data_IF_088224421791
#
_entry.id   IF_088224421791
#
_cell.length_a   1.000
_cell.length_b   1.000
_cell.length_c   1.000
_cell.angle_alpha   90.00
_cell.angle_beta   90.00
_cell.angle_gamma   90.00
#
_symmetry.space_group_name_H-M   'P 1'
#
loop_
_entity.id
_entity.type
_entity.pdbx_description
1 polymer ?
#
# COMPACT_ATOMS: atom_id res chain seq x y z
N UNK A 1 -23.61 -11.54 12.14
CA UNK A 1 -23.36 -11.94 10.24
C UNK A 1 -24.18 -11.36 9.35
N UNK A 2 -25.32 -9.92 9.86
CA UNK A 2 -25.48 -9.93 8.37
C UNK A 2 -24.54 -8.84 7.29
N UNK A 3 -23.88 -8.67 7.88
CA UNK A 3 -22.63 -7.76 6.79
C UNK A 3 -22.59 -8.26 5.30
N UNK A 4 -22.14 -9.78 5.69
CA UNK A 4 -22.22 -10.29 4.13
C UNK A 4 -23.54 -10.26 2.80
N UNK A 5 -24.98 -9.91 3.62
CA UNK A 5 -26.15 -10.13 2.90
C UNK A 5 -26.87 -8.92 1.96
N UNK A 6 -25.76 -7.95 1.50
CA UNK A 6 -26.05 -6.48 1.10
C UNK A 6 -26.91 -5.81 1.81
N UNK A 7 -27.15 -5.61 3.05
CA UNK A 7 -28.22 -4.71 3.50
C UNK A 7 -27.45 -3.17 3.71
N UNK A 8 -28.19 -2.14 3.63
CA UNK A 8 -27.96 -1.14 3.45
C UNK A 8 -27.34 -0.48 5.09
N UNK A 9 -27.95 -1.27 6.02
CA UNK A 9 -28.01 -0.68 7.28
C UNK A 9 -27.92 -2.30 8.25
N UNK A 10 -27.44 -1.95 9.47
CA UNK A 10 -27.26 -3.21 10.41
C UNK A 10 -29.30 -3.12 10.41
N UNK A 11 -30.02 -4.07 11.28
CA UNK A 11 -31.02 -4.41 11.39
C UNK A 11 -31.40 -5.53 12.23
N UNK A 12 -31.97 -5.45 13.19
CA UNK A 12 -32.14 -6.50 15.04
C UNK A 12 -33.04 -7.63 14.37
N UNK A 13 -33.93 -6.94 13.64
CA UNK A 13 -35.11 -8.56 12.86
C UNK A 13 -33.86 -9.63 12.40
N UNK A 14 -34.76 -10.73 12.79
CA UNK A 14 -34.38 -11.58 11.57
C UNK A 14 -34.10 -11.63 10.28
N UNK A 15 -33.36 -11.42 9.57
CA UNK A 15 -33.40 -11.57 8.15
C UNK A 15 -33.92 -13.01 7.83
N UNK A 16 -33.72 -13.97 7.84
CA UNK A 16 -34.11 -14.96 7.35
C UNK A 16 -34.91 -15.77 8.31
N UNK A 17 -36.01 -16.65 8.27
CA UNK A 17 -37.03 -17.54 8.64
C UNK A 17 -36.03 -18.59 9.38
N UNK A 18 -35.88 -18.93 10.48
CA UNK A 18 -35.22 -20.17 11.35
C UNK A 18 -35.19 -21.41 10.47
N UNK A 19 -36.60 -21.71 9.92
CA UNK A 19 -36.81 -22.68 9.08
C UNK A 19 -36.15 -22.76 7.39
N UNK A 20 -36.02 -21.76 7.16
CA UNK A 20 -35.37 -21.41 5.08
C UNK A 20 -34.00 -22.31 5.37
N UNK A 21 -32.75 -22.31 6.10
CA UNK A 21 -31.74 -22.78 6.08
C UNK A 21 -31.85 -24.28 5.91
N UNK A 22 -32.84 -25.19 6.67
CA UNK A 22 -33.39 -26.34 6.61
C UNK A 22 -34.25 -26.68 5.54
N UNK A 23 -34.94 -26.23 5.11
CA UNK A 23 -35.57 -26.06 3.93
C UNK A 23 -34.72 -26.71 2.40
N UNK A 24 -33.71 -25.55 3.05
CA UNK A 24 -32.30 -24.82 1.41
C UNK A 24 -32.06 -26.68 1.77
N UNK A 25 -31.40 -27.33 3.02
CA UNK A 25 -30.38 -28.06 2.86
C UNK A 25 -31.26 -29.29 2.39
N UNK A 26 -32.60 -29.30 2.89
CA UNK A 26 -33.56 -30.78 2.27
C UNK A 26 -33.93 -31.06 0.85
N UNK A 27 -33.59 -29.45 0.06
CA UNK A 27 -33.48 -29.80 -1.35
C UNK A 27 -31.42 -29.88 -1.82
N UNK A 28 -30.48 -30.07 -1.18
CA UNK A 28 -29.60 -29.78 -1.70
C UNK A 28 -29.02 -31.43 -1.10
N UNK A 29 -29.78 -32.64 -1.35
CA UNK A 29 -29.76 -33.65 -1.19
C UNK A 29 -28.09 -34.08 -1.67
N UNK A 30 -27.68 -35.90 -1.32
CA UNK A 30 -26.99 -36.53 -1.72
C UNK A 30 -26.94 -36.65 -3.50
N UNK A 31 -28.33 -36.83 -3.54
CA UNK A 31 -28.56 -37.21 -5.35
C UNK A 31 -28.09 -35.99 -6.51
N UNK A 32 -28.52 -34.84 -5.73
CA UNK A 32 -28.05 -33.39 -6.40
C UNK A 32 -26.87 -33.03 -6.56
N UNK A 33 -26.21 -33.76 -5.10
CA UNK A 33 -24.55 -33.77 -5.53
C UNK A 33 -23.70 -34.27 -6.62
N UNK A 34 -24.58 -35.57 -6.04
CA UNK A 34 -24.25 -36.72 -7.56
C UNK A 34 -24.48 -36.12 -8.39
N UNK A 35 -25.41 -35.60 -8.97
CA UNK A 35 -25.37 -35.58 -10.18
C UNK A 35 -24.89 -33.95 -10.86
N UNK A 36 -24.65 -33.14 -9.72
CA UNK A 36 -23.61 -32.48 -9.75
C UNK A 36 -21.79 -32.55 -10.34
N UNK A 37 -21.46 -33.38 -9.43
CA UNK A 37 -20.00 -34.00 -9.86
C UNK A 37 -19.65 -35.22 -10.60
N UNK A 38 -20.72 -36.15 -11.29
CA UNK A 38 -20.95 -36.73 -12.47
C UNK A 38 -20.92 -35.47 -13.79
N UNK A 39 -22.14 -34.70 -13.57
CA UNK A 39 -22.06 -33.69 -14.91
C UNK A 39 -20.99 -32.93 -15.12
N UNK A 40 -20.36 -32.46 -13.77
CA UNK A 40 -18.91 -31.61 -14.08
C UNK A 40 -18.04 -33.12 -14.68
N UNK A 41 -17.45 -33.91 -14.18
CA UNK A 41 -16.43 -34.77 -14.80
C UNK A 41 -17.25 -35.45 -15.88
N UNK A 42 -18.24 -35.73 -16.17
CA UNK A 42 -18.85 -35.68 -17.66
C UNK A 42 -18.12 -34.35 -19.02
N UNK A 43 -18.20 -33.07 -17.93
CA UNK A 43 -17.17 -32.07 -18.78
C UNK A 43 -16.30 -32.01 -19.05
N UNK A 44 -15.45 -32.75 -18.16
CA UNK A 44 -14.17 -32.70 -18.30
C UNK A 44 -13.62 -33.65 -19.03
N UNK A 45 -14.01 -34.65 -18.79
CA UNK A 45 -13.96 -35.72 -19.77
C UNK A 45 -14.06 -35.50 -21.41
N UNK A 46 -15.08 -34.85 -21.18
CA UNK A 46 -15.04 -34.31 -22.80
C UNK A 46 -14.53 -33.29 -23.15
N UNK A 47 -13.91 -32.43 -22.38
CA UNK A 47 -13.01 -31.42 -22.91
C UNK A 47 -11.66 -31.98 -22.91
N UNK A 48 -11.49 -33.16 -22.43
CA UNK A 48 -10.01 -33.98 -22.99
C UNK A 48 -10.18 -34.73 -23.69
N UNK A 49 -11.24 -35.62 -24.25
CA UNK A 49 -11.09 -36.15 -25.65
C UNK A 49 -10.86 -35.23 -26.85
N UNK A 50 -11.77 -33.87 -26.75
CA UNK A 50 -11.76 -33.38 -27.63
C UNK A 50 -10.43 -32.45 -27.76
N UNK A 51 -9.59 -32.99 -26.81
CA UNK A 51 -7.87 -32.37 -26.85
C UNK A 51 -6.81 -33.32 -27.57
N UNK A 52 -7.49 -34.43 -27.77
CA UNK A 52 -6.78 -36.20 -28.11
C UNK A 52 -6.84 -35.64 -29.31
N UNK A 53 -7.28 -35.31 -30.23
CA UNK A 53 -7.66 -35.54 -31.83
C UNK A 53 -6.30 -34.81 -32.84
N UNK A 54 -5.91 -34.00 -32.28
CA UNK A 54 -4.81 -33.17 -32.80
C UNK A 54 -3.15 -32.73 -32.17
N UNK A 55 -2.83 -34.21 -32.09
CA UNK A 55 -1.35 -33.55 -32.97
C UNK A 55 -0.23 -35.13 -32.55
N UNK A 56 -0.08 -35.67 -33.59
CA UNK A 56 0.98 -37.14 -33.80
C UNK A 56 2.07 -36.67 -34.32
N UNK A 57 3.07 -36.32 -33.02
CA UNK A 57 4.26 -36.60 -33.64
C UNK A 57 5.25 -36.85 -31.97
N UNK A 58 5.95 -37.86 -31.87
CA UNK A 58 7.07 -37.57 -31.50
C UNK A 58 7.86 -37.70 -30.02
N UNK A 59 7.54 -38.45 -29.17
CA UNK A 59 8.82 -39.02 -28.62
C UNK A 59 9.49 -38.77 -27.06
N UNK A 60 9.18 -39.71 -26.22
CA UNK A 60 9.86 -39.18 -24.86
C UNK A 60 9.40 -40.30 -24.09
N UNK A 61 9.83 -41.42 -24.53
CA UNK A 61 9.66 -42.70 -23.00
C UNK A 61 10.41 -42.68 -21.50
N UNK A 62 9.46 -41.89 -20.55
CA UNK A 62 9.86 -42.90 -19.86
C UNK A 62 9.04 -43.49 -19.04
N UNK A 63 9.03 -44.67 -18.81
CA UNK A 63 8.32 -45.93 -18.77
C UNK A 63 7.69 -45.21 -16.89
N UNK A 64 6.53 -45.77 -16.63
CA UNK A 64 5.79 -46.27 -15.82
C UNK A 64 6.20 -46.52 -14.33
N UNK A 65 6.10 -45.45 -13.58
CA UNK A 65 6.03 -45.31 -11.99
C UNK A 65 4.54 -44.79 -11.82
N UNK A 66 3.57 -45.35 -12.05
CA UNK A 66 2.25 -44.55 -11.41
C UNK A 66 2.04 -44.93 -10.08
N UNK A 67 2.66 -44.58 -9.16
CA UNK A 67 2.50 -44.07 -8.04
C UNK A 67 1.11 -43.15 -8.10
N UNK A 68 -0.46 -43.56 -8.45
CA UNK A 68 -1.32 -42.79 -8.09
C UNK A 68 -0.54 -42.32 -6.28
N UNK A 69 -0.91 -41.22 -6.33
CA UNK A 69 -0.68 -39.99 -5.23
C UNK A 69 -2.26 -40.11 -4.80
N UNK A 70 -2.73 -41.14 -4.09
CA UNK A 70 -3.62 -40.43 -3.91
C UNK A 70 -3.37 -39.67 -2.57
N UNK A 71 -4.06 -38.41 -3.24
CA UNK A 71 -3.79 -37.27 -2.89
C UNK A 71 -4.86 -37.19 -1.37
N UNK A 72 -4.73 -38.03 -0.02
CA UNK A 72 -5.65 -37.82 1.19
C UNK A 72 -5.76 -36.01 1.73
N UNK A 73 -5.82 -35.07 0.61
CA UNK A 73 -5.61 -34.27 1.14
C UNK A 73 -7.51 -33.90 0.75
N UNK A 74 -7.90 -33.39 1.98
CA UNK A 74 -9.29 -33.31 2.11
C UNK A 74 -9.78 -32.05 0.99
N UNK A 75 -10.87 -32.47 -0.28
CA UNK A 75 -11.33 -31.73 -1.00
C UNK A 75 -12.09 -30.75 -0.35
N UNK A 76 -11.91 -29.02 -0.08
CA UNK A 76 -13.02 -28.15 0.63
C UNK A 76 -13.86 -27.90 -0.88
N UNK A 77 -15.22 -28.37 -0.66
CA UNK A 77 -16.09 -27.79 -1.70
C UNK A 77 -16.84 -27.10 -1.43
N UNK A 78 -17.08 -26.73 -0.29
CA UNK A 78 -17.61 -25.20 -0.12
C UNK A 78 -16.50 -23.91 0.13
N UNK A 79 -16.99 -22.68 -0.39
CA UNK A 79 -15.92 -21.58 -0.09
C UNK A 79 -15.95 -21.47 1.70
N UNK A 80 -17.35 -21.50 2.29
CA UNK A 80 -17.57 -20.96 3.55
C UNK A 80 -16.89 -22.33 4.45
N UNK A 81 -16.13 -22.85 4.16
CA UNK A 81 -15.34 -24.12 4.69
C UNK A 81 -13.80 -23.62 4.33
N UNK A 82 -13.35 -22.79 4.22
CA UNK A 82 -12.24 -22.51 3.66
C UNK A 82 -11.95 -22.40 4.87
N UNK A 83 -10.29 -22.85 5.11
CA UNK A 83 -9.37 -22.33 6.01
C UNK A 83 -9.25 -20.76 6.66
N UNK A 84 -9.82 -20.15 7.39
CA UNK A 84 -9.94 -18.45 7.16
C UNK A 84 -8.18 -18.65 7.98
N UNK A 85 -7.00 -18.31 6.96
CA UNK A 85 -5.92 -18.01 7.33
C UNK A 85 -5.92 -16.45 7.56
N UNK A 86 -7.01 -15.71 7.94
CA UNK A 86 -6.98 -14.16 8.90
C UNK A 86 -6.48 -14.50 10.06
N UNK A 87 -5.24 -14.24 10.52
CA UNK A 87 -4.61 -13.85 11.46
C UNK A 87 -5.07 -12.52 12.17
N UNK A 88 -5.31 -13.34 13.45
CA UNK A 88 -5.91 -12.43 14.73
C UNK A 88 -5.59 -10.92 14.79
N UNK A 89 -6.32 -9.99 14.40
CA UNK A 89 -5.51 -8.70 14.61
C UNK A 89 -5.19 -7.78 16.16
N UNK A 90 -4.02 -8.55 16.12
CA UNK A 90 -3.27 -7.53 17.50
C UNK A 90 -2.30 -6.23 16.98
N UNK A 91 -2.52 -5.58 17.70
CA UNK A 91 -2.13 -4.19 17.32
C UNK A 91 -0.59 -4.38 17.55
N UNK A 92 0.23 -5.19 17.36
CA UNK A 92 1.82 -4.84 17.61
C UNK A 92 2.13 -6.02 15.89
N UNK A 93 1.28 -6.89 15.62
CA UNK A 93 1.07 -7.03 14.31
C UNK A 93 0.79 -6.17 13.30
N UNK A 94 0.08 -5.31 13.52
CA UNK A 94 -0.57 -4.52 12.47
C UNK A 94 0.32 -3.44 12.47
N UNK A 95 0.83 -2.93 13.50
CA UNK A 95 2.13 -1.96 13.63
C UNK A 95 3.44 -2.22 12.50
N UNK A 96 3.80 -3.48 12.92
CA UNK A 96 5.12 -4.51 12.00
C UNK A 96 4.43 -4.56 10.62
N UNK A 97 3.03 -4.83 10.12
CA UNK A 97 2.70 -4.81 8.80
C UNK A 97 2.78 -3.03 8.11
N UNK A 98 2.30 -1.82 9.16
CA UNK A 98 2.40 -0.98 8.67
C UNK A 98 3.81 -0.31 8.45
N UNK A 99 4.66 -0.78 9.21
CA UNK A 99 5.93 -0.45 8.82
C UNK A 99 6.71 -1.40 8.09
N UNK A 100 6.27 -1.99 7.44
CA UNK A 100 6.29 -2.79 6.13
C UNK A 100 5.83 -2.23 4.66
N UNK A 101 4.97 -1.73 5.04
CA UNK A 101 4.19 -0.95 4.11
C UNK A 101 4.86 -0.09 3.39
N UNK A 102 5.38 1.31 4.92
CA UNK A 102 5.92 2.92 4.76
C UNK A 102 7.19 2.35 3.79
N UNK A 103 8.15 1.30 4.44
CA UNK A 103 9.17 0.92 3.80
C UNK A 103 9.01 1.02 2.54
N UNK A 104 8.16 -0.12 2.15
CA UNK A 104 7.61 -0.47 0.44
C UNK A 104 7.36 0.53 -0.13
N UNK A 105 6.33 1.65 0.32
CA UNK A 105 5.48 2.72 -0.43
C UNK A 105 6.87 3.88 -0.93
N UNK A 106 8.18 4.23 0.11
CA UNK A 106 9.15 4.58 0.43
C UNK A 106 9.84 4.50 -0.63
N UNK A 107 10.29 2.90 -1.04
CA UNK A 107 11.18 2.66 -1.95
C UNK A 107 10.52 2.49 -3.77
N UNK A 108 9.29 2.10 -3.58
CA UNK A 108 8.64 2.59 -4.67
C UNK A 108 8.59 3.71 -5.51
N UNK A 109 8.45 4.98 -4.43
CA UNK A 109 8.27 6.34 -4.80
C UNK A 109 9.99 7.00 -5.13
N UNK A 110 10.87 6.23 -4.35
CA UNK A 110 12.23 6.80 -4.47
C UNK A 110 12.62 5.84 -6.47
N UNK A 111 12.57 4.53 -6.16
CA UNK A 111 12.96 3.96 -7.64
C UNK A 111 11.90 5.05 -8.99
N UNK A 112 10.47 5.41 -8.52
CA UNK A 112 9.84 6.15 -9.33
C UNK A 112 10.72 7.61 -9.86
N UNK A 113 11.11 8.10 -8.51
CA UNK A 113 11.60 9.66 -9.12
C UNK A 113 12.89 9.39 -9.02
N UNK A 114 13.86 8.37 -9.51
CA UNK A 114 15.00 7.76 -9.83
C UNK A 114 15.97 9.30 -8.74
N UNK A 115 15.81 9.37 -7.42
CA UNK A 115 16.45 9.61 -5.87
C UNK A 115 16.61 8.30 -4.89
N UNK A 116 17.75 8.71 -4.57
CA UNK A 116 17.99 7.91 -3.25
C UNK A 116 16.78 7.67 -1.86
N UNK A 117 16.70 6.48 -1.97
CA UNK A 117 15.82 6.20 -1.04
C UNK A 117 15.91 6.84 0.65
N UNK A 118 15.10 7.49 1.16
CA UNK A 118 15.85 7.78 2.72
C UNK A 118 16.11 6.78 3.56
N UNK A 119 16.51 6.42 4.67
CA UNK A 119 16.84 5.93 5.56
C UNK A 119 14.92 5.41 5.88
N UNK A 120 15.15 4.37 6.43
CA UNK A 120 13.38 3.87 7.26
C UNK A 120 14.36 3.19 8.48
N UNK A 121 13.54 3.32 9.26
CA UNK A 121 13.43 2.45 10.69
C UNK A 121 12.87 1.08 10.60
N UNK A 122 12.86 0.54 9.55
CA UNK A 122 12.51 -0.96 9.26
C UNK A 122 13.19 -1.97 9.91
N UNK A 123 14.53 -1.94 9.86
CA UNK A 123 15.18 -2.82 10.87
C UNK A 123 15.10 -2.91 12.33
N UNK A 124 15.15 -1.46 12.86
CA UNK A 124 14.20 -1.59 14.39
C UNK A 124 13.02 -1.75 14.56
N UNK A 125 12.33 -1.51 13.91
CA UNK A 125 10.85 -2.09 13.92
C UNK A 125 10.95 -3.92 14.04
N UNK A 126 11.33 -4.39 12.87
CA UNK A 126 11.28 -6.08 12.67
C UNK A 126 12.27 -6.40 13.97
N UNK A 127 13.32 -6.09 14.66
CA UNK A 127 13.73 -6.88 15.35
C UNK A 127 13.42 -6.57 16.58
N UNK A 128 12.89 -5.28 17.00
CA UNK A 128 11.71 -5.37 18.06
C UNK A 128 10.76 -6.18 18.01
N UNK A 129 9.88 -6.13 16.89
CA UNK A 129 8.48 -7.13 16.75
C UNK A 129 9.49 -8.64 16.92
N UNK A 130 10.35 -8.96 16.31
CA UNK A 130 11.24 -10.51 16.44
C UNK A 130 11.21 -10.73 18.22
N UNK A 131 12.27 -9.81 18.53
CA UNK A 131 12.07 -10.37 20.15
C UNK A 131 11.02 -10.03 20.84
N UNK A 132 9.70 -9.48 20.55
CA UNK A 132 8.32 -9.88 21.47
C UNK A 132 7.80 -10.77 20.61
N UNK A 133 7.80 -11.75 19.66
CA UNK A 133 7.31 -13.00 19.29
C UNK A 133 8.31 -13.85 19.41
N UNK A 134 9.35 -13.95 19.66
CA UNK A 134 10.22 -15.10 20.54
C UNK A 134 9.85 -14.94 22.24
N UNK A 135 9.19 -14.01 22.42
CA UNK A 135 8.96 -14.27 24.21
C UNK A 135 7.40 -15.10 24.32
N UNK A 136 7.87 -16.30 25.33
CA UNK A 136 6.74 -17.07 25.59
C UNK A 136 5.02 -16.46 26.12
N UNK A 137 5.69 -15.77 27.29
CA UNK A 137 5.03 -15.09 27.98
C UNK A 137 4.92 -13.35 27.67
N UNK A 138 4.13 -12.71 27.18
CA UNK A 138 3.98 -11.62 27.22
C UNK A 138 3.20 -10.64 27.94
N UNK A 139 4.04 -10.17 29.08
CA UNK A 139 3.26 -9.03 30.33
C UNK A 139 3.41 -7.99 29.61
N UNK A 140 1.98 -7.10 30.54
CA UNK A 140 1.32 -6.14 29.84
C UNK A 140 2.60 -4.69 29.91
N UNK A 141 3.69 -4.84 30.53
CA UNK A 141 4.49 -4.06 30.57
C UNK A 141 5.52 -4.20 29.03
N UNK A 142 5.72 -5.00 28.77
CA UNK A 142 6.41 -5.55 27.86
C UNK A 142 6.05 -5.48 26.37
N UNK A 143 4.27 -5.18 26.37
CA UNK A 143 3.20 -5.30 25.53
C UNK A 143 2.95 -3.93 25.30
N UNK A 144 3.04 -3.11 26.00
CA UNK A 144 3.02 -1.44 26.08
C UNK A 144 4.11 -1.01 25.57
N UNK A 145 5.47 -1.34 26.14
CA UNK A 145 7.09 -0.81 25.69
C UNK A 145 6.80 -1.05 24.39
N UNK A 146 6.82 -2.13 23.69
CA UNK A 146 6.80 -2.56 22.09
C UNK A 146 5.67 -1.90 21.32
N UNK A 147 4.54 -1.84 21.85
CA UNK A 147 3.62 -0.55 21.15
C UNK A 147 3.89 0.53 21.15
N UNK A 148 4.25 1.29 22.25
CA UNK A 148 4.85 2.50 21.95
C UNK A 148 6.66 2.84 21.59
N UNK A 149 7.02 1.84 21.50
CA UNK A 149 8.31 2.06 20.39
C UNK A 149 8.12 1.91 18.70
N UNK A 150 7.41 0.99 18.29
CA UNK A 150 6.91 1.00 17.44
C UNK A 150 6.27 1.82 16.44
N UNK A 151 4.92 2.38 17.73
CA UNK A 151 4.46 3.64 17.01
C UNK A 151 5.51 5.17 16.83
N UNK A 152 6.39 5.00 17.82
CA UNK A 152 7.36 6.10 18.04
C UNK A 152 8.13 6.03 16.74
N UNK A 153 8.57 4.56 16.08
CA UNK A 153 9.33 4.58 14.54
C UNK A 153 8.33 5.07 13.39
N UNK A 154 6.99 4.30 13.72
CA UNK A 154 6.00 4.53 12.50
C UNK A 154 5.56 5.96 12.39
N UNK A 155 5.78 6.78 13.55
CA UNK A 155 5.40 8.46 13.11
C UNK A 155 6.57 8.63 13.00
N UNK A 156 7.77 8.40 13.14
CA UNK A 156 9.21 8.90 12.40
C UNK A 156 9.16 8.56 10.74
N UNK A 157 8.81 7.50 10.70
CA UNK A 157 8.98 7.00 9.11
C UNK A 157 7.82 7.74 8.25
N UNK A 158 6.84 7.87 9.07
CA UNK A 158 5.72 8.63 7.91
C UNK A 158 5.98 10.51 7.85
N UNK A 159 6.69 10.61 9.10
CA UNK A 159 7.02 12.23 9.09
C UNK A 159 8.33 12.37 7.79
N UNK A 160 9.03 11.13 7.75
CA UNK A 160 10.00 11.27 6.56
C UNK A 160 10.02 11.15 5.65
N UNK A 161 8.29 9.93 5.27
CA UNK A 161 7.64 9.93 3.95
C UNK A 161 7.61 11.08 3.81
N UNK A 162 6.60 12.02 4.51
CA UNK A 162 6.11 13.22 3.89
C UNK A 162 7.30 14.56 3.78
N UNK A 163 7.78 14.48 4.63
CA UNK A 163 9.44 15.28 4.18
C UNK A 163 9.55 14.96 2.86
N UNK A 164 9.93 13.54 2.14
CA UNK A 164 10.48 13.03 1.06
C UNK A 164 9.79 13.72 0.52
N UNK A 165 8.34 13.24 0.33
CA UNK A 165 7.12 13.82 -0.77
C UNK A 165 7.71 15.32 -1.17
N UNK A 166 7.42 15.88 0.21
CA UNK A 166 7.41 17.71 -0.05
C UNK A 166 8.79 18.03 -0.84
N UNK A 167 10.15 17.43 -0.52
CA UNK A 167 11.38 17.79 -1.46
C UNK A 167 11.24 17.59 -2.61
N UNK A 168 10.19 16.31 -3.31
CA UNK A 168 10.33 15.67 -4.52
C UNK A 168 9.29 16.52 -5.13
N UNK A 169 8.10 17.57 -4.63
CA UNK A 169 7.27 18.40 -4.96
C UNK A 169 8.24 19.60 -5.30
N UNK A 170 8.71 20.21 -4.40
CA UNK A 170 9.44 21.31 -3.98
C UNK A 170 10.78 21.02 -5.49
N UNK A 171 11.56 20.06 -5.64
CA UNK A 171 12.48 20.27 -6.80
C UNK A 171 12.07 20.58 -7.76
N UNK A 172 10.69 19.53 -8.30
CA UNK A 172 10.04 19.65 -9.50
C UNK A 172 9.48 21.36 -9.56
N UNK A 173 8.57 21.78 -8.95
CA UNK A 173 8.11 23.12 -9.22
C UNK A 173 9.36 23.93 -9.38
N UNK A 174 10.11 23.79 -8.48
CA UNK A 174 11.63 24.68 -8.74
C UNK A 174 12.36 24.83 -9.83
N UNK A 175 12.49 23.36 -10.52
CA UNK A 175 12.91 23.51 -11.73
C UNK A 175 12.17 23.90 -12.82
N UNK A 176 11.34 23.66 -13.09
CA UNK A 176 10.09 24.26 -13.99
C UNK A 176 9.21 26.29 -13.68
N UNK A 177 9.94 26.42 -13.12
CA UNK A 177 9.72 27.89 -12.07
C UNK A 177 10.86 28.10 -12.40
N UNK A 178 12.18 27.79 -12.35
CA UNK A 178 13.76 28.12 -12.95
C UNK A 178 13.65 28.54 -14.66
N UNK A 179 13.16 27.25 -15.05
CA UNK A 179 12.83 27.27 -16.45
C UNK A 179 12.15 28.40 -17.10
N UNK A 180 11.11 28.44 -16.64
CA UNK A 180 10.00 29.47 -17.08
C UNK A 180 10.77 31.31 -16.87
N UNK A 181 11.36 31.48 -15.59
CA UNK A 181 12.69 32.66 -15.73
C UNK A 181 13.18 32.85 -16.28
N UNK A 182 14.05 32.01 -17.05
CA UNK A 182 15.36 32.02 -17.98
C UNK A 182 14.68 32.36 -19.12
N UNK A 183 13.53 31.34 -19.51
CA UNK A 183 12.62 32.05 -21.13
C UNK A 183 12.50 33.62 -21.12
N UNK A 184 12.23 33.95 -19.60
CA UNK A 184 11.32 35.88 -19.96
C UNK A 184 12.44 36.22 -19.92
N UNK A 185 13.82 35.86 -19.24
CA UNK A 185 15.14 36.73 -19.54
C UNK A 185 15.39 36.81 -20.79
N UNK A 186 15.29 35.98 -21.90
CA UNK A 186 15.51 35.98 -22.84
C UNK A 186 15.07 36.78 -23.97
N UNK A 187 13.88 36.44 -23.92
CA UNK A 187 12.82 37.55 -24.36
C UNK A 187 13.28 38.93 -24.22
N UNK A 188 13.70 39.29 -23.03
CA UNK A 188 13.92 40.89 -22.49
C UNK A 188 15.29 41.41 -23.30
N UNK A 189 15.96 40.52 -23.48
CA UNK A 189 17.24 40.84 -23.93
C UNK A 189 17.46 40.69 -25.24
N UNK A 190 16.53 40.43 -26.25
CA UNK A 190 16.30 40.56 -27.61
C UNK A 190 15.60 41.83 -28.64
N UNK A 191 15.23 42.30 -27.51
CA UNK A 191 14.13 43.16 -27.84
C UNK A 191 14.97 44.89 -27.90
N UNK A 192 16.30 45.24 -27.30
CA UNK A 192 17.29 46.00 -27.27
C UNK A 192 18.11 46.00 -28.74
N UNK A 193 17.34 46.11 -29.79
CA UNK A 193 18.37 46.29 -31.05
C UNK A 193 17.34 46.57 -32.21
N UNK A 194 16.49 47.60 -31.86
CA UNK A 194 15.75 48.61 -32.57
C UNK A 194 16.02 50.14 -32.37
N UNK A 195 16.84 50.78 -33.41
CA UNK A 195 17.26 52.11 -32.94
C UNK A 195 16.35 52.80 -33.21
N UNK A 196 16.46 53.60 -32.39
CA UNK A 196 15.23 54.91 -32.00
C UNK A 196 16.48 56.12 -31.73
N UNK A 197 16.00 57.11 -32.70
CA UNK A 197 17.10 58.12 -32.42
C UNK A 197 16.83 59.29 -31.44
N UNK A 198 17.76 59.85 -31.18
CA UNK A 198 18.83 60.42 -29.94
C UNK A 198 17.21 61.91 -30.31
N UNK A 199 16.75 62.37 -29.05
CA UNK A 199 16.81 63.39 -28.37
C UNK A 199 16.96 63.55 -27.07
N UNK A 200 17.57 64.41 -27.04
CA UNK A 200 18.79 64.99 -24.99
C UNK A 200 17.72 65.26 -24.50
N UNK A 201 18.16 65.47 -23.07
CA UNK A 201 18.25 66.37 -22.20
C UNK A 201 17.48 66.09 -20.90
N UNK A 202 18.16 66.39 -19.63
CA UNK A 202 18.14 66.62 -18.14
C UNK A 202 17.43 65.71 -17.41
N UNK A 203 17.92 65.67 -16.23
CA UNK A 203 18.66 66.46 -14.96
C UNK A 203 18.55 65.40 -13.85
N UNK A 204 19.40 65.91 -13.35
CA UNK A 204 20.13 65.71 -11.65
C UNK A 204 19.15 65.35 -10.42
N UNK A 205 19.06 64.19 -9.85
CA UNK A 205 19.44 64.49 -8.23
C UNK A 205 19.52 63.47 -7.91
N UNK A 206 21.06 63.14 -6.27
CA UNK A 206 21.10 62.29 -5.82
C UNK A 206 20.59 61.36 -4.30
N UNK A 207 21.15 60.61 -3.90
CA UNK A 207 21.25 59.98 -2.81
C UNK A 207 19.58 59.40 -1.73
N UNK A 208 19.26 58.01 -1.73
CA UNK A 208 19.28 58.18 0.16
C UNK A 208 19.20 56.52 0.10
N UNK A 209 20.07 56.12 1.42
CA UNK A 209 20.31 54.61 1.65
C UNK A 209 19.36 54.50 3.32
N UNK A 210 19.18 54.30 3.92
CA UNK A 210 18.93 53.37 5.18
C UNK A 210 19.02 51.61 5.34
N UNK A 211 20.08 51.28 5.67
CA UNK A 211 19.81 49.93 6.68
C UNK A 211 18.89 50.07 7.88
N UNK A 212 18.02 49.53 8.30
CA UNK A 212 17.85 48.91 9.84
C UNK A 212 17.51 47.90 9.42
N UNK A 213 18.31 47.11 10.81
CA UNK A 213 18.17 45.59 11.46
C UNK A 213 16.41 45.53 11.87
N UNK A 214 15.66 44.32 11.79
CA UNK A 214 15.04 43.85 12.62
C UNK A 214 15.22 42.09 13.53
N UNK A 215 15.70 42.16 14.87
CA UNK A 215 15.39 40.94 15.25
C UNK A 215 13.79 41.01 16.24
N UNK A 216 13.34 39.63 16.33
CA UNK A 216 12.51 39.20 17.21
C UNK A 216 13.42 37.96 17.91
N UNK A 217 13.57 38.15 19.27
CA UNK A 217 13.74 37.14 20.13
C UNK A 217 12.27 36.81 21.14
N UNK A 218 12.00 35.71 21.02
CA UNK A 218 10.91 35.31 21.91
C UNK A 218 11.18 34.22 22.49
N UNK A 219 11.42 34.15 24.26
CA UNK A 219 12.07 32.88 24.88
C UNK A 219 10.76 32.88 25.95
N UNK A 220 10.20 31.62 25.67
CA UNK A 220 9.76 30.83 27.07
C UNK A 220 9.22 31.47 28.10
N UNK A 221 7.89 31.01 28.70
CA UNK A 221 6.99 30.89 29.66
C UNK A 221 7.98 29.89 30.95
N UNK A 222 8.11 30.92 32.17
CA UNK A 222 8.06 30.01 32.87
C UNK A 222 6.63 29.62 33.89
N UNK A 223 6.12 29.64 34.28
CA UNK A 223 5.22 29.36 34.86
C UNK A 223 5.09 28.14 36.65
N UNK A 224 5.71 28.97 37.35
CA UNK A 224 5.51 27.63 38.56
C UNK A 224 4.48 28.45 39.64
N UNK A 225 3.42 28.34 39.71
CA UNK A 225 2.79 27.69 41.38
C UNK A 225 1.51 26.97 41.13
#
# INVERSE_FOLDING_TARGET
MQYLVGLKYFQEEPIFSPELFVAVRKRIDKDFFNDIMLSMHRKQVKETEDSNKEDDSTGGSYAAGSQQTTHNDKMKIDATCTDAEVRYPMDINILEDCSRVIDRLTKKLSAKATVASPRTHRGEARSCFVHYIKKKQKGTKLIRDTKKFLLHLLSKDIQRLTNFIGKLSTTVLGCLLSERLMSSRSICSTTTSAPVSNVSSASSSPMYVPSLEAKPAVEQNMAQR
#
